data_IF_375584741254
#
_entry.id   IF_375584741254
#
_cell.length_a   1.000
_cell.length_b   1.000
_cell.length_c   1.000
_cell.angle_alpha   90.00
_cell.angle_beta   90.00
_cell.angle_gamma   90.00
#
_symmetry.space_group_name_H-M   'P 1'
#
loop_
_entity.id
_entity.type
_entity.pdbx_description
1 polymer ?
#
# COMPACT_ATOMS: atom_id res chain seq x y z
N UNK A 1 -26.13 4.88 4.92
CA UNK A 1 -25.03 5.47 4.36
C UNK A 1 -24.96 6.69 4.42
N UNK A 2 -26.27 7.22 3.09
CA UNK A 2 -26.66 8.46 2.53
C UNK A 2 -27.75 9.33 3.24
N UNK A 3 -28.52 8.50 4.07
CA UNK A 3 -29.47 9.38 4.72
C UNK A 3 -28.95 9.51 6.29
N UNK A 4 -28.11 10.36 6.31
CA UNK A 4 -27.97 10.42 7.75
C UNK A 4 -28.90 11.33 8.64
N UNK A 5 -30.09 10.62 8.64
CA UNK A 5 -31.23 11.23 9.65
C UNK A 5 -31.05 12.48 10.80
N UNK A 6 -30.31 11.83 11.46
CA UNK A 6 -29.51 12.65 12.40
C UNK A 6 -28.59 13.38 12.42
N UNK A 7 -28.22 13.98 11.26
CA UNK A 7 -27.27 15.00 10.83
C UNK A 7 -28.16 16.18 9.66
N UNK A 8 -29.54 15.65 9.42
CA UNK A 8 -30.62 16.22 8.92
C UNK A 8 -30.31 16.41 6.91
N UNK A 9 -29.38 15.29 6.78
CA UNK A 9 -28.58 15.75 5.64
C UNK A 9 -29.45 14.65 4.85
N UNK A 10 -30.76 15.03 3.90
CA UNK A 10 -31.07 13.88 3.31
C UNK A 10 -30.27 14.40 1.52
N UNK A 11 -29.75 13.69 1.29
CA UNK A 11 -28.38 13.83 0.20
C UNK A 11 -29.65 14.03 -1.33
N UNK A 12 -30.92 13.09 -1.34
CA UNK A 12 -31.63 12.77 -2.31
C UNK A 12 -32.20 14.23 -2.54
N UNK A 13 -32.78 14.90 -1.58
CA UNK A 13 -32.86 16.35 -2.00
C UNK A 13 -32.14 17.68 -2.08
N UNK A 14 -31.33 16.89 -1.26
CA UNK A 14 -29.87 18.46 -1.72
C UNK A 14 -29.22 18.03 -3.40
N UNK A 15 -29.32 17.16 -4.05
CA UNK A 15 -28.82 16.75 -5.38
C UNK A 15 -29.73 16.86 -6.26
N UNK A 16 -30.76 17.13 -5.85
CA UNK A 16 -32.25 17.16 -6.64
C UNK A 16 -32.24 18.45 -8.03
N UNK A 17 -31.27 19.44 -7.70
CA UNK A 17 -30.85 20.44 -8.58
C UNK A 17 -29.34 20.38 -8.87
N UNK A 18 -28.65 19.26 -9.69
CA UNK A 18 -27.25 18.79 -9.57
C UNK A 18 -27.28 18.98 -11.27
N UNK A 19 -26.81 20.26 -11.69
CA UNK A 19 -26.83 20.10 -13.28
C UNK A 19 -25.68 19.63 -14.00
N UNK A 20 -24.58 19.16 -12.86
CA UNK A 20 -22.95 19.06 -13.30
C UNK A 20 -22.52 17.71 -12.72
N UNK A 21 -22.07 16.82 -13.11
CA UNK A 21 -20.84 15.91 -12.48
C UNK A 21 -20.05 15.38 -13.11
N UNK A 22 -19.01 15.33 -12.60
CA UNK A 22 -17.38 15.44 -13.35
C UNK A 22 -16.92 14.16 -12.55
N UNK A 23 -16.40 12.77 -12.96
CA UNK A 23 -16.23 11.95 -12.70
C UNK A 23 -14.15 11.91 -13.27
N UNK A 24 -13.75 12.24 -12.19
CA UNK A 24 -12.14 12.40 -12.53
C UNK A 24 -11.34 11.42 -12.30
N UNK A 25 -10.30 10.93 -13.05
CA UNK A 25 -9.68 9.64 -12.67
C UNK A 25 -10.56 8.29 -13.21
N UNK A 26 -11.29 8.37 -14.07
CA UNK A 26 -12.17 7.24 -14.19
C UNK A 26 -11.62 5.86 -14.56
N UNK A 27 -10.58 5.70 -15.12
CA UNK A 27 -10.62 4.04 -14.91
C UNK A 27 -10.05 3.73 -13.29
N UNK A 28 -9.55 5.12 -12.46
CA UNK A 28 -9.86 4.02 -11.36
C UNK A 28 -10.77 3.69 -10.49
N UNK A 29 -11.95 4.37 -10.87
CA UNK A 29 -13.37 4.43 -10.80
C UNK A 29 -13.79 3.24 -10.73
N UNK A 30 -13.23 2.67 -12.18
CA UNK A 30 -13.96 0.88 -12.19
C UNK A 30 -12.54 0.26 -11.81
N UNK A 31 -11.66 0.56 -11.85
CA UNK A 31 -10.46 -0.72 -11.20
C UNK A 31 -10.51 -1.20 -10.05
N UNK A 32 -11.45 -0.68 -9.40
CA UNK A 32 -11.30 -1.00 -7.95
C UNK A 32 -12.20 -1.55 -6.89
N UNK A 33 -13.08 -1.94 -7.58
CA UNK A 33 -14.26 -2.04 -7.23
C UNK A 33 -15.36 -1.49 -6.87
N UNK A 34 -14.83 -0.17 -7.13
CA UNK A 34 -15.71 1.22 -6.47
C UNK A 34 -16.92 1.14 -7.46
N UNK A 35 -17.44 0.77 -8.58
CA UNK A 35 -18.40 0.40 -9.45
C UNK A 35 -19.24 0.00 -8.91
N UNK A 36 -20.07 -0.56 -7.76
CA UNK A 36 -21.30 -1.10 -6.97
C UNK A 36 -21.85 0.49 -6.25
N UNK A 37 -20.73 1.51 -5.45
CA UNK A 37 -20.71 2.44 -4.81
C UNK A 37 -21.26 3.64 -6.05
N UNK A 38 -20.04 3.43 -7.35
CA UNK A 38 -20.73 4.68 -8.22
C UNK A 38 -22.25 4.66 -8.72
N UNK A 39 -22.38 3.14 -9.22
CA UNK A 39 -23.99 3.13 -9.26
C UNK A 39 -24.61 3.25 -8.59
N UNK A 40 -24.48 3.17 -7.62
CA UNK A 40 -25.61 3.43 -5.82
C UNK A 40 -25.53 4.93 -6.22
N UNK A 41 -24.49 6.01 -6.32
CA UNK A 41 -24.23 7.79 -6.40
C UNK A 41 -25.15 7.56 -7.81
N UNK A 42 -24.78 7.40 -8.90
CA UNK A 42 -25.42 7.26 -10.24
C UNK A 42 -26.68 7.26 -9.86
N UNK A 43 -27.70 6.12 -9.33
CA UNK A 43 -28.81 6.11 -8.88
C UNK A 43 -29.71 7.08 -8.28
N UNK A 44 -28.84 8.04 -7.16
CA UNK A 44 -29.64 8.95 -6.36
C UNK A 44 -28.87 10.10 -7.18
N UNK A 45 -28.55 10.62 -8.30
CA UNK A 45 -28.49 11.80 -9.33
C UNK A 45 -29.67 12.04 -10.24
N UNK A 46 -30.24 12.99 -10.35
CA UNK A 46 -30.93 13.45 -11.23
C UNK A 46 -30.37 12.66 -12.55
N UNK A 47 -31.50 12.39 -13.60
CA UNK A 47 -31.14 11.89 -15.06
C UNK A 47 -31.06 12.95 -15.67
N UNK A 48 -31.28 14.07 -15.78
CA UNK A 48 -31.08 15.17 -16.37
C UNK A 48 -29.94 16.11 -15.83
N UNK A 49 -28.53 16.13 -16.27
CA UNK A 49 -27.53 16.50 -15.62
C UNK A 49 -26.53 16.63 -17.05
N UNK A 50 -25.14 17.08 -17.12
CA UNK A 50 -23.98 17.22 -17.58
C UNK A 50 -23.13 16.23 -17.02
N UNK A 51 -22.60 15.03 -17.27
CA UNK A 51 -21.27 14.44 -17.06
C UNK A 51 -20.68 14.33 -17.66
N UNK A 52 -19.21 14.84 -17.18
CA UNK A 52 -18.21 15.19 -17.60
C UNK A 52 -16.80 13.65 -17.20
N UNK A 53 -16.36 13.24 -18.17
CA UNK A 53 -15.43 11.58 -18.01
C UNK A 53 -14.03 12.11 -18.12
N UNK A 54 -13.20 12.39 -17.22
CA UNK A 54 -11.99 12.85 -17.49
C UNK A 54 -11.18 11.28 -16.81
N UNK A 55 -9.91 11.50 -17.88
CA UNK A 55 -8.95 9.80 -17.83
C UNK A 55 -7.59 10.27 -18.37
N UNK A 56 -6.64 10.42 -17.81
CA UNK A 56 -6.00 10.07 -18.99
C UNK A 56 -5.12 8.95 -19.42
N UNK A 57 -5.62 8.05 -18.82
CA UNK A 57 -5.63 6.37 -19.72
C UNK A 57 -6.99 6.21 -20.71
N UNK A 58 -6.96 5.44 -21.80
CA UNK A 58 -8.22 5.08 -22.02
C UNK A 58 -8.16 3.63 -21.90
N UNK A 59 -9.16 2.70 -21.28
CA UNK A 59 -9.09 1.10 -20.70
C UNK A 59 -10.47 1.27 -21.46
N UNK A 60 -10.74 -0.30 -21.74
CA UNK A 60 -12.15 -0.90 -22.60
C UNK A 60 -12.99 -1.09 -21.52
N UNK A 61 -12.67 -0.75 -20.14
CA UNK A 61 -13.70 -1.04 -19.18
C UNK A 61 -14.11 0.61 -18.62
N UNK A 62 -13.45 1.76 -19.36
CA UNK A 62 -14.07 3.15 -19.18
C UNK A 62 -15.09 3.17 -20.57
N UNK A 63 -14.74 2.59 -22.01
CA UNK A 63 -16.18 2.87 -22.88
C UNK A 63 -16.97 1.49 -22.57
N UNK A 64 -17.29 1.18 -21.28
CA UNK A 64 -18.56 0.35 -20.90
C UNK A 64 -18.86 1.40 -19.93
N UNK A 65 -18.31 2.14 -19.12
CA UNK A 65 -18.73 3.35 -18.42
C UNK A 65 -19.66 4.27 -19.13
N UNK A 66 -18.64 4.88 -19.96
CA UNK A 66 -19.13 6.01 -21.08
C UNK A 66 -20.31 5.31 -21.91
N UNK A 67 -20.32 4.26 -22.31
CA UNK A 67 -21.92 3.78 -22.92
C UNK A 67 -23.12 3.80 -22.21
N UNK A 68 -22.80 3.37 -20.87
CA UNK A 68 -24.01 3.18 -19.52
C UNK A 68 -24.62 4.47 -18.65
N UNK A 69 -23.11 4.79 -18.81
CA UNK A 69 -23.73 6.24 -17.85
C UNK A 69 -23.24 7.63 -18.41
N UNK A 70 -23.32 7.87 -19.62
CA UNK A 70 -23.18 9.05 -20.58
C UNK A 70 -24.37 9.44 -21.03
N UNK A 71 -25.15 10.10 -21.51
CA UNK A 71 -25.95 10.62 -22.97
C UNK A 71 -25.54 11.28 -23.94
N UNK A 72 -25.74 10.85 -25.21
CA UNK A 72 -24.92 11.65 -26.20
C UNK A 72 -23.46 11.89 -26.34
N UNK A 73 -22.23 10.99 -25.74
CA UNK A 73 -21.12 11.63 -25.19
C UNK A 73 -20.43 12.13 -26.01
N UNK A 74 -19.77 13.50 -25.85
CA UNK A 74 -18.72 14.01 -27.08
C UNK A 74 -17.58 13.56 -26.60
N UNK A 75 -16.41 12.65 -27.58
CA UNK A 75 -15.28 12.48 -27.32
C UNK A 75 -14.72 12.92 -27.83
N UNK A 76 -13.81 13.91 -26.58
CA UNK A 76 -12.52 14.85 -26.91
C UNK A 76 -11.25 13.90 -26.39
N UNK A 77 -10.60 13.99 -27.56
CA UNK A 77 -9.09 13.19 -27.23
C UNK A 77 -8.04 14.20 -27.70
N UNK A 78 -7.32 14.31 -26.78
CA UNK A 78 -6.23 15.32 -27.46
C UNK A 78 -4.86 14.51 -27.19
N UNK A 79 -4.47 14.76 -28.51
CA UNK A 79 -3.29 14.19 -29.20
C UNK A 79 -2.26 14.62 -29.30
N UNK A 80 -0.94 15.34 -28.53
CA UNK A 80 0.13 16.29 -28.83
C UNK A 80 0.66 16.07 -30.00
N UNK A 81 0.60 16.68 -30.87
CA UNK A 81 1.49 17.30 -32.37
C UNK A 81 2.46 16.92 -32.30
N UNK A 82 3.47 16.14 -32.48
CA UNK A 82 4.38 15.94 -32.97
C UNK A 82 5.47 14.57 -32.87
N UNK A 83 4.78 13.44 -32.27
CA UNK A 83 5.09 12.07 -32.73
C UNK A 83 4.71 11.79 -34.02
N UNK A 84 5.74 11.10 -34.87
CA UNK A 84 5.22 10.73 -35.98
C UNK A 84 3.69 10.06 -35.78
N UNK A 85 2.98 10.03 -36.87
CA UNK A 85 1.71 9.66 -37.27
C UNK A 85 2.00 8.13 -37.18
N UNK A 86 2.87 7.28 -36.78
CA UNK A 86 2.79 6.11 -36.34
C UNK A 86 3.44 5.73 -35.13
N UNK A 87 3.23 6.47 -34.21
CA UNK A 87 3.51 6.33 -32.90
C UNK A 87 2.69 6.94 -31.54
N UNK A 88 1.66 6.62 -31.33
CA UNK A 88 0.70 7.25 -30.53
C UNK A 88 1.32 7.27 -28.67
N UNK A 89 2.61 7.91 -28.57
CA UNK A 89 2.51 7.60 -26.91
C UNK A 89 1.30 8.06 -25.89
N UNK A 90 1.32 7.53 -25.15
CA UNK A 90 0.75 7.78 -24.12
C UNK A 90 1.20 8.90 -22.65
N UNK A 91 2.83 9.41 -23.16
CA UNK A 91 3.52 9.88 -22.05
C UNK A 91 4.07 11.28 -22.71
N UNK A 92 4.11 12.40 -21.63
CA UNK A 92 4.14 13.57 -22.14
C UNK A 92 5.80 13.86 -22.61
N UNK A 93 5.56 14.83 -24.14
CA UNK A 93 6.81 14.60 -25.05
C UNK A 93 8.03 14.92 -24.23
N UNK A 94 8.12 15.45 -22.52
CA UNK A 94 9.58 15.91 -22.33
C UNK A 94 9.61 14.90 -21.23
N UNK A 95 9.35 14.01 -20.94
CA UNK A 95 9.03 12.92 -20.37
C UNK A 95 10.46 11.44 -20.85
N UNK A 96 11.16 11.02 -20.23
CA UNK A 96 12.10 10.32 -20.81
C UNK A 96 12.22 9.25 -19.38
N UNK A 97 11.43 8.47 -20.36
CA UNK A 97 11.59 6.50 -19.63
C UNK A 97 12.35 5.90 -19.71
N UNK A 98 12.81 5.44 -18.60
CA UNK A 98 14.46 4.46 -18.43
C UNK A 98 13.88 3.30 -17.91
N UNK A 99 14.64 2.07 -18.27
CA UNK A 99 14.16 1.01 -17.23
C UNK A 99 16.05 0.31 -17.14
N UNK A 100 15.68 -0.49 -15.56
CA UNK A 100 17.44 -0.66 -15.67
C UNK A 100 17.12 -2.10 -14.86
N UNK A 101 17.58 -3.07 -15.60
CA UNK A 101 17.67 -4.52 -15.66
C UNK A 101 18.83 -4.56 -14.17
N UNK A 102 19.07 -5.33 -12.93
CA UNK A 102 19.95 -5.33 -11.83
C UNK A 102 19.11 -6.63 -11.10
N UNK A 103 19.63 -7.31 -10.47
CA UNK A 103 19.61 -8.41 -9.89
C UNK A 103 18.61 -7.61 -8.14
N UNK A 104 18.19 -8.80 -7.52
CA UNK A 104 16.79 -8.42 -6.69
C UNK A 104 18.09 -7.95 -5.38
N UNK A 105 19.79 -8.40 -4.80
CA UNK A 105 20.35 -7.93 -4.09
C UNK A 105 20.71 -6.85 -4.58
N UNK A 106 21.39 -6.66 -5.97
CA UNK A 106 22.01 -4.90 -5.97
C UNK A 106 21.08 -4.47 -6.45
N UNK A 107 19.49 -4.54 -6.09
CA UNK A 107 18.56 -3.45 -6.75
C UNK A 107 18.77 -2.07 -5.55
N UNK A 108 19.07 -2.24 -4.38
CA UNK A 108 18.90 -1.63 -3.56
C UNK A 108 20.03 -0.56 -3.32
N UNK A 109 20.70 -1.06 -3.97
CA UNK A 109 22.23 -0.58 -3.94
C UNK A 109 22.45 0.54 -5.06
N UNK A 110 21.85 0.01 -6.02
CA UNK A 110 21.61 0.98 -7.63
C UNK A 110 20.47 2.35 -6.66
N UNK A 111 19.72 2.21 -6.21
CA UNK A 111 18.74 3.18 -5.74
C UNK A 111 19.74 4.08 -4.70
N UNK A 112 19.82 3.33 -3.67
CA UNK A 112 20.81 4.80 -3.03
C UNK A 112 21.60 5.41 -3.51
N UNK A 113 22.53 4.67 -4.37
CA UNK A 113 23.63 5.44 -5.13
C UNK A 113 23.70 6.16 -6.24
N UNK A 114 21.92 6.44 -7.01
CA UNK A 114 21.28 6.96 -7.64
C UNK A 114 20.88 8.43 -7.23
N UNK A 115 19.83 7.92 -5.62
CA UNK A 115 19.79 9.40 -4.82
C UNK A 115 21.15 9.92 -4.52
N UNK A 116 21.94 9.50 -4.27
CA UNK A 116 22.95 10.14 -3.58
C UNK A 116 23.71 10.84 -4.31
N UNK A 117 23.69 10.46 -5.98
CA UNK A 117 24.50 11.41 -7.03
C UNK A 117 23.70 12.45 -7.18
N UNK A 118 22.52 12.60 -7.05
CA UNK A 118 21.50 13.67 -7.36
C UNK A 118 20.34 14.14 -5.87
N UNK A 119 21.28 14.64 -4.81
CA UNK A 119 20.44 15.17 -4.01
C UNK A 119 19.68 16.76 -3.75
N UNK A 120 20.11 17.28 -4.95
CA UNK A 120 19.67 18.38 -5.01
C UNK A 120 18.55 18.38 -6.04
N UNK A 121 18.45 17.35 -6.53
CA UNK A 121 17.19 16.80 -7.39
C UNK A 121 15.59 16.73 -6.14
N UNK A 122 14.71 16.51 -7.04
CA UNK A 122 13.52 16.65 -6.05
C UNK A 122 12.82 14.81 -6.78
N UNK A 123 12.95 13.90 -5.98
CA UNK A 123 12.31 12.45 -6.33
C UNK A 123 11.23 12.02 -5.57
N UNK A 124 10.72 11.16 -6.40
CA UNK A 124 9.71 10.15 -6.16
C UNK A 124 9.88 8.75 -5.98
N UNK A 125 9.54 7.95 -5.18
CA UNK A 125 10.23 6.82 -5.25
C UNK A 125 8.82 5.73 -4.77
N UNK A 126 8.29 5.19 -5.80
CA UNK A 126 7.63 4.52 -5.60
C UNK A 126 7.95 2.63 -5.20
N UNK A 127 6.97 2.12 -4.26
CA UNK A 127 7.29 0.85 -3.66
C UNK A 127 5.51 -0.03 -4.18
N UNK A 128 5.85 -1.15 -3.89
CA UNK A 128 4.35 -1.68 -4.06
C UNK A 128 3.39 -1.68 -3.04
N UNK A 129 4.14 -1.58 -1.73
CA UNK A 129 3.32 -1.57 -0.62
C UNK A 129 3.94 -0.47 1.01
N UNK A 130 2.92 -0.61 1.03
CA UNK A 130 3.22 -0.01 2.36
C UNK A 130 4.21 -0.57 3.48
N UNK A 131 4.22 -1.20 3.34
CA UNK A 131 5.37 -1.94 4.79
C UNK A 131 6.86 -1.84 4.16
N UNK A 132 6.73 -2.08 2.41
CA UNK A 132 7.99 -1.59 1.45
C UNK A 132 8.64 -0.16 2.04
N UNK A 133 7.58 0.70 1.60
CA UNK A 133 7.40 1.93 2.30
C UNK A 133 8.03 2.57 3.83
N UNK A 134 7.84 1.73 4.59
CA UNK A 134 8.13 1.98 5.76
C UNK A 134 9.26 1.72 5.83
N UNK A 135 9.62 0.52 5.47
CA UNK A 135 11.22 -0.22 5.85
C UNK A 135 12.12 0.69 4.95
N UNK A 136 11.74 0.68 3.67
CA UNK A 136 13.04 1.41 2.57
C UNK A 136 13.14 3.11 3.29
N UNK A 137 12.25 4.08 3.51
CA UNK A 137 11.79 5.26 3.99
C UNK A 137 13.07 5.51 5.24
N UNK A 138 12.74 4.34 6.00
CA UNK A 138 14.15 4.74 7.15
C UNK A 138 15.41 4.33 6.70
N UNK A 139 15.33 2.52 6.13
CA UNK A 139 16.80 2.55 5.20
C UNK A 139 17.60 3.93 4.36
N UNK A 140 16.76 4.48 3.71
CA UNK A 140 16.80 5.69 2.91
C UNK A 140 17.72 6.61 3.60
N UNK A 141 16.46 7.16 4.85
CA UNK A 141 16.80 8.22 6.04
C UNK A 141 18.40 7.77 6.74
N UNK A 142 18.93 6.88 6.61
CA UNK A 142 19.93 6.44 7.77
C UNK A 142 21.29 6.40 6.34
N UNK A 143 20.78 5.96 5.03
CA UNK A 143 21.84 6.19 4.24
C UNK A 143 22.06 7.26 2.88
N UNK A 144 21.18 7.94 2.77
CA UNK A 144 21.27 9.66 2.10
C UNK A 144 21.15 10.63 2.87
N UNK A 145 22.37 10.77 3.62
CA UNK A 145 22.72 11.61 4.78
C UNK A 145 22.65 13.04 3.86
N UNK A 146 22.29 14.16 4.64
CA UNK A 146 22.02 15.56 3.97
C UNK A 146 20.54 15.80 2.82
N UNK A 147 19.70 14.83 2.33
CA UNK A 147 18.70 14.87 2.40
C UNK A 147 17.34 14.92 3.08
N UNK A 148 16.51 15.05 2.70
CA UNK A 148 15.18 15.66 3.13
C UNK A 148 14.31 14.33 2.86
N UNK A 149 14.40 12.80 3.47
CA UNK A 149 13.53 11.78 3.37
C UNK A 149 11.53 11.94 4.41
N UNK A 150 10.78 11.98 3.31
CA UNK A 150 9.54 12.10 3.42
C UNK A 150 9.22 10.52 2.98
N UNK A 151 8.02 9.44 4.26
CA UNK A 151 7.32 8.45 3.39
C UNK A 151 5.79 8.94 3.62
N UNK A 152 4.99 8.13 2.63
CA UNK A 152 3.66 8.72 2.72
C UNK A 152 2.81 7.35 1.95
N UNK A 153 1.87 6.88 2.82
CA UNK A 153 1.01 5.97 1.94
C UNK A 153 -0.34 5.89 2.58
N UNK A 154 -1.09 5.40 2.29
CA UNK A 154 -2.74 5.07 2.53
C UNK A 154 -2.79 4.84 4.08
N UNK A 155 -2.28 3.82 4.73
CA UNK A 155 -2.87 3.97 6.35
C UNK A 155 -2.35 4.78 7.28
N UNK A 156 -1.56 5.96 6.74
CA UNK A 156 -1.28 7.46 7.28
C UNK A 156 -2.67 8.34 7.01
N UNK A 157 -3.39 7.97 8.05
CA UNK A 157 -4.77 8.90 8.19
C UNK A 157 -4.37 10.41 8.13
N UNK A 158 -4.01 10.67 9.64
CA UNK A 158 -3.74 12.27 9.95
C UNK A 158 -2.30 12.87 9.61
N UNK A 159 -1.31 11.78 9.33
CA UNK A 159 -0.04 12.63 9.36
C UNK A 159 -0.10 13.04 7.47
N UNK A 160 -0.62 12.13 6.30
CA UNK A 160 -0.42 12.63 5.26
C UNK A 160 -0.64 13.87 4.47
N UNK A 161 -1.86 14.88 5.25
CA UNK A 161 -1.77 16.36 4.65
C UNK A 161 -0.32 16.56 5.03
N UNK A 162 0.00 17.18 6.26
CA UNK A 162 1.28 17.30 6.73
C UNK A 162 2.25 17.16 5.66
N UNK A 163 2.60 15.68 5.57
CA UNK A 163 3.87 15.41 4.98
C UNK A 163 3.87 15.64 3.43
N UNK A 164 2.29 15.96 2.81
CA UNK A 164 2.71 16.39 1.02
C UNK A 164 2.46 17.72 1.34
N UNK A 165 1.78 18.27 2.20
CA UNK A 165 2.33 20.13 2.04
C UNK A 165 3.70 19.99 2.49
N UNK A 166 4.48 19.64 3.45
CA UNK A 166 5.56 19.83 3.25
C UNK A 166 6.64 19.12 2.30
N UNK A 167 6.61 18.01 1.37
CA UNK A 167 7.10 17.72 0.69
C UNK A 167 7.00 18.68 -0.94
N UNK A 168 5.69 19.50 -0.85
CA UNK A 168 5.16 19.89 -2.08
C UNK A 168 5.94 21.12 -1.90
N UNK A 169 6.22 22.00 -0.52
CA UNK A 169 7.33 22.98 -0.23
C UNK A 169 8.83 22.99 -0.53
N UNK A 170 9.25 21.93 -0.70
CA UNK A 170 10.93 20.95 -0.61
C UNK A 170 11.30 21.44 -2.37
N UNK A 171 11.76 22.18 -2.70
CA UNK A 171 13.01 22.21 -2.94
C UNK A 171 13.50 20.82 -4.08
N UNK A 172 14.33 20.74 -3.08
CA UNK A 172 15.14 19.25 -3.44
C UNK A 172 14.79 18.41 -2.13
N UNK A 173 14.52 16.73 -2.36
CA UNK A 173 13.90 15.60 -1.83
C UNK A 173 13.34 14.68 -2.12
N UNK A 174 13.39 13.57 -1.17
CA UNK A 174 13.16 12.82 -1.57
C UNK A 174 11.53 11.95 -1.02
N UNK A 175 10.27 11.79 -1.87
CA UNK A 175 9.38 11.11 -1.25
C UNK A 175 9.49 9.43 -1.25
N UNK A 176 9.23 8.82 -0.72
CA UNK A 176 9.07 7.23 -0.80
C UNK A 176 7.77 7.46 -0.31
N UNK A 177 6.49 6.15 -1.33
CA UNK A 177 4.90 6.20 -1.85
C UNK A 177 4.94 5.34 -1.98
N UNK A 178 3.25 4.93 -1.88
CA UNK A 178 2.75 3.92 -2.71
C UNK A 178 1.73 4.69 -3.71
N UNK A 179 1.24 4.01 -4.38
CA UNK A 179 0.32 4.05 -5.52
C UNK A 179 -0.49 5.12 -5.01
N UNK A 180 -1.19 5.38 -4.13
CA UNK A 180 -1.88 6.68 -3.30
C UNK A 180 -1.38 8.06 -3.44
N UNK A 181 -0.08 8.48 -4.10
CA UNK A 181 0.71 9.29 -4.98
C UNK A 181 0.51 9.50 -5.97
N UNK A 182 0.36 8.38 -6.90
CA UNK A 182 0.17 8.22 -8.31
C UNK A 182 -0.92 8.83 -9.22
N UNK A 183 -1.78 9.27 -8.54
CA UNK A 183 -2.80 9.89 -9.23
C UNK A 183 -3.52 10.96 -8.93
N UNK A 184 -3.84 11.75 -9.15
CA UNK A 184 -4.81 13.23 -9.24
C UNK A 184 -3.98 14.08 -7.73
N UNK A 185 -2.89 13.64 -7.67
CA UNK A 185 -2.18 14.78 -6.98
C UNK A 185 -0.76 15.70 -7.74
N UNK A 186 -0.72 17.24 -7.86
CA UNK A 186 0.00 17.46 -8.05
C UNK A 186 1.07 18.03 -7.04
N UNK A 187 2.85 17.43 -7.66
CA UNK A 187 3.62 17.71 -6.69
C UNK A 187 4.53 18.75 -7.75
N UNK A 188 4.69 19.82 -7.81
CA UNK A 188 5.56 20.88 -8.79
C UNK A 188 6.91 20.33 -8.91
N UNK A 189 7.51 20.26 -9.61
CA UNK A 189 8.51 20.48 -10.34
C UNK A 189 9.83 19.15 -9.69
N UNK A 190 8.84 17.88 -10.02
CA UNK A 190 9.38 16.88 -9.58
C UNK A 190 10.61 16.32 -10.86
N UNK A 191 11.48 16.08 -10.62
CA UNK A 191 12.81 15.54 -11.47
C UNK A 191 12.74 14.21 -11.86
N UNK A 192 12.37 13.48 -10.72
CA UNK A 192 12.58 12.13 -11.05
C UNK A 192 11.14 11.45 -10.48
N UNK A 193 11.11 10.90 -11.55
CA UNK A 193 10.29 9.40 -10.88
C UNK A 193 10.66 7.83 -10.73
N UNK A 194 10.93 7.03 -9.75
CA UNK A 194 11.68 6.13 -9.42
C UNK A 194 10.93 5.02 -9.02
N UNK A 195 10.76 4.17 -9.72
CA UNK A 195 9.40 2.81 -9.99
C UNK A 195 10.23 1.74 -9.24
N UNK A 196 11.10 1.65 -8.05
CA UNK A 196 11.91 0.34 -7.28
C UNK A 196 10.80 -0.69 -7.49
N UNK A 197 9.84 -0.61 -7.38
CA UNK A 197 8.61 -1.85 -7.57
C UNK A 197 8.06 -1.53 -9.21
N UNK A 198 7.85 -2.39 -10.14
CA UNK A 198 6.98 -2.42 -11.20
C UNK A 198 5.46 -2.16 -10.41
N UNK A 199 5.00 -1.35 -11.08
CA UNK A 199 3.34 -1.16 -10.47
C UNK A 199 2.44 -1.86 -10.94
N UNK A 200 1.28 -2.39 -10.19
CA UNK A 200 0.42 -3.86 -10.23
C UNK A 200 -0.23 -3.69 -11.50
N UNK A 201 -0.56 -2.66 -12.36
CA UNK A 201 -1.23 -2.64 -13.42
C UNK A 201 -0.21 -1.67 -14.28
N UNK A 202 -0.03 -1.83 -15.59
CA UNK A 202 0.08 -1.11 -16.80
C UNK A 202 -0.46 0.19 -16.78
N UNK A 203 -1.33 0.55 -16.24
CA UNK A 203 -2.36 2.09 -16.27
C UNK A 203 -1.40 2.87 -15.29
N UNK A 204 -1.31 2.21 -14.10
CA UNK A 204 -0.62 2.67 -12.90
C UNK A 204 0.89 3.00 -13.42
N UNK A 205 1.48 3.14 -14.31
CA UNK A 205 3.08 2.76 -14.56
C UNK A 205 2.75 4.01 -15.15
N UNK A 206 2.03 4.80 -15.92
CA UNK A 206 1.73 5.83 -16.73
C UNK A 206 1.19 6.86 -16.12
N UNK A 207 0.56 6.69 -14.79
CA UNK A 207 0.34 7.29 -13.66
C UNK A 207 1.69 8.01 -13.14
N UNK A 208 2.44 6.76 -12.72
CA UNK A 208 3.44 6.88 -12.02
C UNK A 208 4.47 8.06 -12.87
N UNK A 209 4.71 7.50 -13.78
CA UNK A 209 5.71 8.35 -14.66
C UNK A 209 5.27 9.69 -15.04
N UNK A 210 3.77 10.31 -15.18
CA UNK A 210 3.01 11.17 -15.35
C UNK A 210 3.38 11.94 -13.73
N UNK A 211 4.09 11.93 -12.85
CA UNK A 211 4.14 12.81 -11.77
C UNK A 211 5.32 13.79 -12.11
N UNK A 212 5.91 13.75 -13.29
CA UNK A 212 7.12 14.57 -13.28
C UNK A 212 6.54 15.25 -14.86
N UNK A 213 7.54 15.97 -15.39
CA UNK A 213 7.10 16.55 -16.62
C UNK A 213 5.98 17.57 -16.95
N UNK A 214 5.62 17.82 -15.81
CA UNK A 214 4.76 18.70 -15.84
C UNK A 214 4.87 20.06 -16.23
N UNK A 215 3.42 21.16 -16.76
CA UNK A 215 3.31 22.07 -17.13
C UNK A 215 4.42 22.66 -17.76
N UNK A 216 5.05 21.93 -18.80
CA UNK A 216 6.40 21.97 -19.63
C UNK A 216 7.75 21.58 -19.19
N UNK A 217 7.95 21.62 -17.66
CA UNK A 217 9.03 20.83 -17.13
C UNK A 217 9.63 19.66 -17.51
N UNK A 218 11.13 19.21 -17.80
CA UNK A 218 11.34 18.13 -18.01
C UNK A 218 11.38 17.25 -16.92
N UNK A 219 11.36 16.14 -17.36
CA UNK A 219 11.02 14.72 -16.10
C UNK A 219 11.59 13.69 -16.98
N UNK A 220 12.27 12.57 -16.29
CA UNK A 220 12.67 11.43 -16.00
C UNK A 220 12.27 10.18 -15.42
N UNK A 221 11.93 9.45 -15.48
CA UNK A 221 11.40 8.00 -14.96
C UNK A 221 12.24 7.11 -15.00
N UNK A 222 12.50 6.15 -14.02
CA UNK A 222 12.90 4.85 -14.28
C UNK A 222 12.59 4.05 -13.70
N UNK A 223 12.41 2.47 -14.08
CA UNK A 223 12.09 1.80 -13.45
C UNK A 223 12.58 -0.02 -13.27
N UNK A 224 13.18 0.01 -12.23
CA UNK A 224 14.06 -1.14 -11.64
C UNK A 224 13.19 -2.53 -12.08
N UNK A 225 14.10 -3.22 -12.90
CA UNK A 225 13.43 -4.48 -13.13
C UNK A 225 14.67 -5.99 -12.81
N UNK A 226 13.78 -6.54 -12.36
CA UNK A 226 14.58 -7.87 -11.94
C UNK A 226 14.88 -8.67 -13.57
N UNK A 227 16.10 -9.52 -14.09
CA UNK A 227 16.31 -9.95 -15.25
C UNK A 227 15.14 -10.55 -16.03
N UNK A 228 14.25 -11.13 -14.97
CA UNK A 228 13.18 -12.20 -15.74
C UNK A 228 11.97 -11.12 -15.96
N UNK A 229 12.26 -9.79 -15.15
CA UNK A 229 11.40 -9.04 -15.82
C UNK A 229 11.36 -8.36 -16.77
N UNK A 230 11.80 -8.69 -17.96
CA UNK A 230 12.93 -7.56 -19.28
C UNK A 230 11.77 -7.77 -19.98
N UNK A 231 11.03 -8.85 -20.26
CA UNK A 231 9.71 -8.58 -21.18
C UNK A 231 8.43 -8.18 -20.80
N UNK A 232 8.26 -7.39 -19.73
CA UNK A 232 8.15 -6.21 -19.16
C UNK A 232 8.05 -4.70 -20.04
N UNK A 233 9.19 -4.43 -19.99
CA UNK A 233 9.79 -3.79 -21.39
C UNK A 233 8.54 -3.63 -22.53
N UNK A 234 8.49 -4.50 -23.71
CA UNK A 234 7.97 -4.61 -24.42
C UNK A 234 6.71 -4.77 -24.26
N UNK A 235 6.18 -5.32 -23.26
CA UNK A 235 4.79 -4.92 -22.78
C UNK A 235 3.85 -3.63 -22.60
N UNK A 236 4.73 -3.15 -22.15
CA UNK A 236 4.46 -1.51 -21.82
C UNK A 236 4.75 -1.02 -22.92
N UNK A 237 5.83 -0.40 -24.00
CA UNK A 237 5.88 -0.42 -25.33
C UNK A 237 4.68 -0.69 -26.10
N UNK A 238 3.90 -1.72 -26.13
CA UNK A 238 3.00 -2.80 -26.88
C UNK A 238 1.30 -1.89 -26.33
N UNK A 239 1.57 -2.49 -25.39
CA UNK A 239 -0.45 -1.89 -24.51
C UNK A 239 -0.39 -0.60 -24.68
N UNK A 240 0.77 -0.19 -23.15
CA UNK A 240 1.17 1.79 -23.08
C UNK A 240 1.41 2.11 -23.96
N UNK A 241 2.36 2.55 -25.20
CA UNK A 241 2.46 3.03 -26.23
C UNK A 241 3.51 3.74 -25.24
N UNK A 242 4.25 3.20 -24.18
CA UNK A 242 5.46 3.81 -23.39
C UNK A 242 6.72 3.25 -23.93
N UNK A 243 7.40 3.61 -24.71
CA UNK A 243 8.85 2.98 -24.80
C UNK A 243 10.14 3.18 -23.64
N UNK A 244 10.61 2.26 -23.79
CA UNK A 244 11.55 2.54 -22.40
C UNK A 244 12.61 2.34 -23.29
N UNK A 245 13.87 3.63 -22.85
CA UNK A 245 15.31 3.49 -22.87
C UNK A 245 16.08 2.56 -22.06
N UNK A 246 16.95 1.64 -22.58
CA UNK A 246 17.37 1.06 -21.00
C UNK A 246 19.07 2.09 -20.48
N UNK A 247 19.14 2.03 -19.19
CA UNK A 247 20.06 3.05 -18.68
C UNK A 247 21.06 2.10 -17.58
N UNK A 248 22.16 2.42 -18.92
CA UNK A 248 23.40 1.19 -18.97
C UNK A 248 24.44 1.67 -18.04
N UNK A 249 24.75 2.47 -17.59
CA UNK A 249 25.38 3.49 -16.93
C UNK A 249 25.59 3.66 -15.78
N UNK A 250 25.00 2.80 -14.26
CA UNK A 250 24.99 2.77 -13.23
C UNK A 250 26.26 1.96 -12.49
N UNK A 251 27.47 2.51 -12.33
CA UNK A 251 27.91 1.68 -11.16
C UNK A 251 27.87 1.62 -10.16
N UNK A 252 27.12 0.76 -9.22
CA UNK A 252 27.02 1.20 -7.64
C UNK A 252 28.72 0.31 -7.26
N UNK A 253 28.85 1.56 -6.30
CA UNK A 253 30.56 1.26 -6.18
C UNK A 253 30.60 0.75 -4.43
N UNK A 254 29.87 0.75 -3.87
CA UNK A 254 29.52 0.75 -2.26
C UNK A 254 28.09 -0.24 -2.21
N UNK A 255 28.40 -1.65 -1.33
CA UNK A 255 27.14 -2.51 -1.23
C UNK A 255 26.60 -1.66 0.50
N UNK A 256 25.18 -1.22 0.42
CA UNK A 256 24.94 -1.11 1.42
C UNK A 256 23.82 -2.04 2.42
N UNK A 257 23.79 -3.40 1.67
CA UNK A 257 22.96 -4.27 2.74
C UNK A 257 23.58 -4.85 4.11
N UNK A 258 25.12 -4.48 4.23
CA UNK A 258 25.70 -5.03 5.23
C UNK A 258 25.48 -4.07 6.57
N UNK A 259 25.34 -2.73 6.26
CA UNK A 259 24.76 -1.54 7.03
C UNK A 259 23.27 -1.66 7.10
N UNK A 260 22.32 -1.73 6.50
CA UNK A 260 21.03 -2.42 6.61
C UNK A 260 20.66 -3.47 7.59
N UNK A 261 21.85 -4.82 6.97
CA UNK A 261 21.53 -6.20 8.31
C UNK A 261 22.18 -5.22 9.57
N UNK A 262 22.91 -4.60 9.89
CA UNK A 262 23.67 -4.00 11.25
C UNK A 262 22.41 -2.97 11.62
N UNK A 263 21.79 -2.44 11.11
CA UNK A 263 20.84 -1.63 11.23
C UNK A 263 19.58 -2.69 12.38
N UNK A 264 19.17 -3.70 11.42
CA UNK A 264 18.28 -4.62 11.79
C UNK A 264 18.72 -5.65 12.94
N UNK A 265 20.05 -5.69 13.46
CA UNK A 265 20.80 -6.43 14.38
C UNK A 265 20.81 -5.76 15.87
N UNK A 266 20.67 -4.14 15.25
CA UNK A 266 20.52 -3.51 16.30
C UNK A 266 19.13 -2.98 16.98
N UNK A 267 18.51 -3.15 16.18
CA UNK A 267 16.96 -2.58 16.48
C UNK A 267 15.59 -3.29 16.09
N UNK A 268 15.28 -4.20 16.49
CA UNK A 268 13.89 -5.21 16.70
C UNK A 268 12.82 -4.60 15.61
N UNK A 269 12.80 -3.30 16.19
CA UNK A 269 11.85 -2.51 14.70
C UNK A 269 11.71 -2.39 13.62
N UNK A 270 13.32 -2.37 13.29
CA UNK A 270 13.91 -2.26 11.96
C UNK A 270 13.69 -3.89 11.83
N UNK A 271 14.41 -4.62 12.13
CA UNK A 271 13.91 -5.77 12.09
C UNK A 271 12.37 -6.64 11.35
N UNK A 272 11.41 -6.00 12.35
CA UNK A 272 9.94 -6.77 12.34
C UNK A 272 9.79 -5.72 11.03
N UNK A 273 10.10 -4.65 10.78
CA UNK A 273 9.51 -3.77 9.80
C UNK A 273 10.08 -4.35 8.34
N UNK A 274 11.38 -5.02 8.03
CA UNK A 274 12.25 -5.44 7.23
C UNK A 274 11.59 -7.05 6.52
N UNK A 275 11.07 -7.49 7.73
CA UNK A 275 10.15 -9.34 7.48
C UNK A 275 9.04 -9.22 6.92
N UNK A 276 8.21 -7.82 7.76
CA UNK A 276 6.95 -7.99 6.95
C UNK A 276 6.68 -6.79 5.39
N UNK A 277 7.62 -6.82 5.36
CA UNK A 277 7.86 -5.58 3.94
C UNK A 277 8.29 -6.87 2.37
N UNK A 278 9.44 -7.68 3.08
CA UNK A 278 9.22 -9.21 2.08
C UNK A 278 8.11 -9.28 2.03
N UNK A 279 7.26 -9.90 3.00
CA UNK A 279 6.53 -11.03 2.90
C UNK A 279 5.44 -9.71 2.14
N UNK A 280 5.14 -9.17 2.50
CA UNK A 280 3.99 -8.37 1.47
C UNK A 280 4.47 -7.76 0.04
N UNK A 281 5.74 -7.70 0.07
CA UNK A 281 6.04 -7.73 -1.34
C UNK A 281 6.27 -8.99 -2.15
N UNK A 282 6.38 -10.11 -1.57
CA UNK A 282 6.37 -11.30 -2.35
C UNK A 282 4.39 -11.22 -2.59
N UNK A 283 3.43 -11.22 -1.93
CA UNK A 283 2.24 -11.14 -1.74
C UNK A 283 1.89 -10.08 -2.84
N UNK A 284 2.24 -8.97 -2.98
CA UNK A 284 1.84 -7.84 -4.15
C UNK A 284 2.25 -8.43 -5.47
N UNK A 285 3.91 -9.13 -5.53
CA UNK A 285 4.03 -9.71 -6.82
C UNK A 285 3.06 -11.01 -7.21
N UNK A 286 2.63 -11.92 -6.28
CA UNK A 286 1.72 -12.91 -6.51
C UNK A 286 0.25 -12.07 -6.99
N UNK A 287 -0.26 -11.32 -6.71
CA UNK A 287 -1.20 -10.37 -7.50
C UNK A 287 -0.81 -9.52 -8.83
N UNK A 288 0.16 -9.07 -9.07
CA UNK A 288 0.56 -8.48 -10.13
C UNK A 288 -0.43 -9.13 -11.55
N UNK A 289 -1.07 -8.08 -12.10
CA UNK A 289 -2.21 -7.99 -13.32
C UNK A 289 -1.15 -8.90 -14.30
N UNK A 290 -0.31 -8.26 -14.80
CA UNK A 290 1.06 -8.80 -15.58
C UNK A 290 1.72 -10.44 -14.91
N UNK A 291 0.70 -11.44 -14.83
CA UNK A 291 1.13 -12.77 -14.09
C UNK A 291 2.24 -13.79 -14.70
N UNK A 292 1.79 -13.51 -15.69
CA UNK A 292 2.45 -14.63 -17.27
C UNK A 292 4.12 -13.73 -16.93
N UNK A 293 4.29 -12.44 -16.60
CA UNK A 293 5.68 -11.95 -16.67
C UNK A 293 6.26 -11.95 -14.85
N UNK A 294 5.21 -11.74 -14.03
CA UNK A 294 5.68 -11.78 -12.75
C UNK A 294 5.41 -13.02 -11.64
N UNK A 295 6.20 -14.05 -12.63
CA UNK A 295 5.98 -14.98 -11.89
C UNK A 295 6.55 -15.53 -10.70
N UNK A 296 5.64 -15.90 -9.21
CA UNK A 296 6.40 -16.50 -7.93
C UNK A 296 7.46 -17.56 -8.15
N UNK A 297 6.93 -18.36 -9.09
CA UNK A 297 7.95 -19.40 -9.09
C UNK A 297 9.81 -18.98 -9.70
N UNK A 298 9.44 -18.06 -10.19
CA UNK A 298 11.15 -17.88 -11.10
C UNK A 298 11.88 -16.62 -10.28
N UNK A 299 11.34 -16.40 -8.91
CA UNK A 299 11.88 -15.20 -8.13
C UNK A 299 13.02 -16.29 -7.18
N UNK A 300 13.95 -15.61 -7.30
CA UNK A 300 15.09 -16.02 -6.52
C UNK A 300 14.70 -15.43 -5.09
N UNK A 301 14.28 -16.37 -4.23
CA UNK A 301 14.04 -16.01 -2.84
C UNK A 301 15.23 -15.53 -2.12
N UNK A 302 16.62 -16.34 -2.12
CA UNK A 302 17.57 -15.89 -1.44
C UNK A 302 18.30 -14.80 -2.00
N UNK A 303 18.42 -14.23 -2.84
CA UNK A 303 18.68 -13.21 -3.20
C UNK A 303 17.68 -11.84 -2.99
N UNK A 304 16.72 -11.98 -2.88
CA UNK A 304 15.68 -11.23 -3.01
C UNK A 304 15.47 -11.35 -1.29
N UNK A 305 15.74 -12.15 -0.69
CA UNK A 305 16.01 -11.75 0.81
C UNK A 305 17.49 -11.08 1.68
N UNK A 306 18.63 -11.31 0.87
CA UNK A 306 19.64 -10.44 0.47
C UNK A 306 19.15 -9.38 0.57
N UNK A 307 19.09 -8.71 -0.47
CA UNK A 307 17.91 -7.33 -1.07
C UNK A 307 17.62 -6.89 0.09
N UNK A 308 16.59 -7.49 0.79
CA UNK A 308 15.87 -6.96 2.01
C UNK A 308 16.34 -6.77 3.41
N UNK A 309 18.05 -7.49 3.25
CA UNK A 309 18.88 -7.44 4.04
C UNK A 309 18.44 -8.32 5.25
N UNK A 310 17.63 -8.95 5.52
CA UNK A 310 16.65 -10.00 6.35
C UNK A 310 18.04 -10.70 7.03
N UNK A 311 18.09 -11.16 8.59
CA UNK A 311 18.65 -11.91 10.04
C UNK A 311 18.25 -12.92 9.29
N UNK A 312 16.87 -13.32 8.90
CA UNK A 312 16.09 -15.13 8.73
C UNK A 312 14.91 -15.09 7.54
N UNK A 313 15.00 -16.08 7.49
CA UNK A 313 13.70 -16.45 6.12
C UNK A 313 12.42 -16.27 7.32
N UNK A 314 11.32 -15.45 6.68
CA UNK A 314 9.60 -15.33 7.35
C UNK A 314 9.59 -17.02 6.88
N UNK A 315 8.21 -17.07 7.96
CA UNK A 315 7.62 -18.35 7.46
C UNK A 315 6.34 -17.91 6.48
N UNK A 316 6.21 -18.02 5.82
CA UNK A 316 4.95 -17.93 4.75
C UNK A 316 4.53 -18.93 3.64
N UNK A 317 3.11 -19.57 3.52
CA UNK A 317 2.63 -20.68 2.31
C UNK A 317 3.33 -20.33 1.54
N UNK A 318 4.45 -19.43 0.70
CA UNK A 318 4.89 -19.56 -0.42
C UNK A 318 6.15 -19.91 -0.74
N UNK A 319 6.51 -20.08 0.80
CA UNK A 319 8.14 -20.39 1.06
C UNK A 319 7.76 -21.88 1.55
N UNK A 320 6.61 -22.28 1.68
CA UNK A 320 6.64 -24.05 1.88
C UNK A 320 7.72 -24.91 1.09
N UNK A 321 8.12 -25.56 1.32
CA UNK A 321 8.81 -26.74 0.68
C UNK A 321 10.04 -26.26 -0.52
N UNK A 322 10.49 -25.33 -0.29
CA UNK A 322 11.56 -24.74 -0.99
C UNK A 322 12.78 -24.59 0.19
N UNK A 323 13.77 -25.24 -0.88
CA UNK A 323 15.09 -24.96 -0.06
C UNK A 323 15.99 -23.49 -0.42
N UNK A 324 16.68 -23.29 1.11
CA UNK A 324 16.87 -22.35 1.33
C UNK A 324 19.17 -22.31 1.49
N UNK A 325 19.70 -23.19 0.59
CA UNK A 325 20.59 -23.24 1.08
C UNK A 325 21.60 -22.30 1.20
N UNK A 326 21.01 -21.15 0.01
CA UNK A 326 22.21 -20.27 -0.61
C UNK A 326 21.80 -18.97 0.60
N UNK A 327 20.91 -19.03 1.57
CA UNK A 327 20.69 -17.95 2.36
C UNK A 327 21.11 -17.62 3.42
N UNK A 328 22.55 -16.60 3.88
CA UNK A 328 23.17 -16.56 4.53
C UNK A 328 22.83 -16.21 5.66
N UNK A 329 21.76 -16.98 6.95
CA UNK A 329 21.51 -16.80 7.49
C UNK A 329 22.38 -16.64 8.57
N UNK A 330 21.86 -14.73 9.90
CA UNK A 330 22.76 -14.81 11.17
C UNK A 330 22.64 -15.22 12.15
N UNK A 331 24.05 -15.76 12.44
CA UNK A 331 24.12 -16.86 13.72
C UNK A 331 23.42 -16.10 15.14
N UNK A 332 23.00 -14.52 15.09
CA UNK A 332 22.67 -14.09 15.84
C UNK A 332 21.18 -14.96 16.65
N UNK A 333 20.72 -14.89 17.57
CA UNK A 333 20.06 -15.11 17.95
C UNK A 333 18.46 -14.13 17.63
N UNK A 334 17.26 -14.05 16.94
CA UNK A 334 17.00 -12.87 16.37
C UNK A 334 15.82 -12.86 17.74
N UNK A 335 15.43 -13.58 18.27
CA UNK A 335 14.74 -13.60 19.53
C UNK A 335 14.71 -12.87 20.51
N UNK A 336 16.62 -12.37 20.89
CA UNK A 336 17.12 -11.61 21.56
C UNK A 336 16.83 -10.40 21.01
N UNK A 337 17.26 -9.90 19.99
CA UNK A 337 16.91 -8.45 18.90
C UNK A 337 15.94 -7.61 20.51
N UNK A 338 16.83 -6.43 20.99
CA UNK A 338 15.55 -5.83 21.80
C UNK A 338 15.35 -4.34 20.65
N UNK A 339 14.30 -3.82 21.48
CA UNK A 339 14.07 -2.45 20.56
C UNK A 339 14.57 -1.51 20.99
N UNK A 340 15.28 -0.74 19.97
CA UNK A 340 15.55 0.60 20.63
C UNK A 340 14.72 1.69 21.32
N UNK A 341 13.45 1.31 21.22
CA UNK A 341 12.69 2.52 21.66
C UNK A 341 12.11 2.22 23.50
N UNK A 342 12.68 2.41 24.04
CA UNK A 342 12.45 2.00 25.92
C UNK A 342 11.09 1.48 26.33
N UNK A 343 10.20 2.41 25.86
CA UNK A 343 8.65 2.17 25.92
C UNK A 343 8.00 0.79 25.41
N UNK A 344 8.85 0.77 23.82
CA UNK A 344 8.24 -0.41 23.59
C UNK A 344 9.00 -1.62 24.13
N UNK A 345 10.16 -1.95 24.29
CA UNK A 345 10.76 -2.97 25.01
C UNK A 345 10.43 -3.16 26.09
N UNK A 346 9.68 -2.80 27.01
CA UNK A 346 9.32 -2.65 28.40
C UNK A 346 7.90 -3.36 28.14
N UNK A 347 6.87 -2.87 26.89
CA UNK A 347 5.44 -3.63 26.50
C UNK A 347 6.37 -4.61 26.24
N UNK A 348 6.83 -5.08 25.24
CA UNK A 348 7.63 -6.74 24.83
C UNK A 348 7.78 -7.35 25.88
N UNK A 349 8.73 -7.03 27.08
CA UNK A 349 8.86 -7.79 28.17
C UNK A 349 7.73 -8.59 28.94
N UNK A 350 6.93 -7.36 29.16
CA UNK A 350 5.78 -7.90 30.00
C UNK A 350 4.97 -8.74 29.09
N UNK A 351 4.99 -8.67 27.87
CA UNK A 351 4.16 -9.39 26.81
C UNK A 351 4.76 -10.81 27.26
N UNK A 352 6.20 -11.18 26.91
CA UNK A 352 7.15 -12.17 26.76
C UNK A 352 6.68 -12.66 28.42
N UNK A 353 6.49 -12.04 29.12
CA UNK A 353 6.75 -12.75 31.12
C UNK A 353 5.53 -13.10 30.63
N UNK A 354 3.83 -12.63 30.13
CA UNK A 354 2.46 -13.18 30.29
C UNK A 354 2.42 -14.04 29.36
N UNK A 355 3.39 -14.20 28.32
CA UNK A 355 2.96 -15.61 27.53
C UNK A 355 3.73 -16.92 28.04
N UNK A 356 5.03 -16.69 29.23
CA UNK A 356 5.95 -17.76 29.49
C UNK A 356 4.57 -18.00 30.62
N UNK A 357 4.14 -17.37 31.64
CA UNK A 357 3.29 -17.32 32.43
C UNK A 357 2.07 -18.23 32.28
N UNK A 358 1.66 -17.75 30.91
CA UNK A 358 0.39 -18.82 30.00
C UNK A 358 0.95 -20.09 29.70
N UNK A 359 2.16 -19.92 29.34
CA UNK A 359 2.85 -21.71 28.48
C UNK A 359 2.74 -22.16 29.93
N UNK A 360 3.62 -22.43 30.89
CA UNK A 360 3.63 -22.42 32.59
C UNK A 360 2.34 -22.99 32.68
N UNK A 361 1.62 -22.63 33.11
CA UNK A 361 -0.34 -23.04 32.90
C UNK A 361 -1.30 -23.80 31.98
N UNK A 362 -0.52 -24.10 31.32
CA UNK A 362 -1.43 -24.85 30.03
C UNK A 362 -0.13 -25.70 30.11
N UNK A 363 1.26 -26.15 30.59
CA UNK A 363 1.78 -27.30 30.71
C UNK A 363 1.77 -27.73 31.54
N UNK A 364 0.71 -27.31 32.97
CA UNK A 364 -0.10 -27.87 34.11
C UNK A 364 -1.25 -28.95 33.93
N UNK A 365 -2.06 -28.72 32.27
CA UNK A 365 -2.94 -28.84 32.29
C UNK A 365 -2.91 -30.17 31.14
N UNK A 366 -2.60 -31.02 31.74
CA UNK A 366 -2.83 -32.57 31.19
C UNK A 366 -3.86 -32.25 30.02
N UNK A 367 -3.85 -33.05 28.75
CA UNK A 367 -4.72 -33.52 27.77
C UNK A 367 -6.01 -33.52 28.35
N UNK A 368 -7.21 -32.44 28.17
CA UNK A 368 -8.10 -32.14 28.08
C UNK A 368 -8.84 -32.42 26.33
N UNK A 369 -9.20 -33.53 26.21
CA UNK A 369 -10.00 -33.23 24.81
C UNK A 369 -10.17 -32.55 23.91
N UNK A 370 -9.66 -32.93 22.35
CA UNK A 370 -10.78 -31.97 21.10
C UNK A 370 -12.04 -31.12 21.47
N UNK A 371 -12.14 -30.43 21.81
CA UNK A 371 -13.04 -29.66 21.71
C UNK A 371 -13.30 -28.42 20.52
N UNK A 372 -14.18 -28.98 20.10
CA UNK A 372 -14.43 -27.96 18.55
C UNK A 372 -14.19 -26.39 18.52
N UNK A 373 -13.89 -26.60 17.31
CA UNK A 373 -13.31 -25.39 16.69
C UNK A 373 -14.26 -24.04 17.29
N UNK A 374 -15.17 -24.12 17.41
CA UNK A 374 -16.23 -23.05 17.60
C UNK A 374 -15.92 -22.46 18.76
N UNK A 375 -16.16 -23.75 19.54
CA UNK A 375 -15.53 -23.36 21.42
C UNK A 375 -14.60 -22.90 21.67
N UNK A 376 -13.50 -23.13 20.62
CA UNK A 376 -12.07 -22.39 20.70
C UNK A 376 -11.94 -20.77 20.28
N UNK A 377 -12.78 -20.89 19.50
CA UNK A 377 -12.87 -19.51 18.57
C UNK A 377 -13.87 -18.28 19.95
N UNK A 378 -14.62 -19.02 20.42
CA UNK A 378 -15.34 -17.99 21.45
C UNK A 378 -14.14 -17.65 22.62
N UNK A 379 -13.40 -18.64 23.30
CA UNK A 379 -12.72 -19.09 24.33
C UNK A 379 -11.31 -17.67 23.79
N UNK A 380 -11.01 -18.39 22.56
CA UNK A 380 -9.64 -16.61 22.12
C UNK A 380 -10.80 -15.14 21.76
N UNK A 381 -11.67 -14.90 21.84
CA UNK A 381 -12.18 -13.53 21.73
C UNK A 381 -12.68 -13.50 23.27
N UNK A 382 -12.85 -14.06 24.01
CA UNK A 382 -13.11 -13.91 25.21
C UNK A 382 -11.77 -13.48 26.03
N UNK A 383 -10.39 -14.50 25.84
CA UNK A 383 -8.97 -13.42 26.13
C UNK A 383 -8.65 -12.83 25.36
N UNK A 384 -8.86 -12.17 24.30
CA UNK A 384 -8.79 -10.69 23.70
C UNK A 384 -9.26 -9.68 24.61
N UNK A 385 -10.76 -9.97 25.20
CA UNK A 385 -11.71 -9.07 25.66
C UNK A 385 -11.24 -8.69 26.99
N UNK A 386 -10.63 -9.75 27.89
CA UNK A 386 -10.01 -9.83 28.77
C UNK A 386 -8.70 -9.02 28.53
N UNK A 387 -7.68 -9.33 28.01
CA UNK A 387 -6.38 -8.34 27.60
C UNK A 387 -6.40 -6.81 27.49
N UNK A 388 -7.79 -6.38 26.79
CA UNK A 388 -7.93 -5.38 25.87
C UNK A 388 -8.49 -4.72 27.26
N UNK A 389 -9.41 -4.95 28.70
CA UNK A 389 -9.50 -4.55 29.95
C UNK A 389 -8.28 -4.28 30.02
N UNK A 390 -7.54 -4.86 30.60
CA UNK A 390 -6.16 -5.09 31.31
C UNK A 390 -5.73 -3.83 30.89
N UNK A 391 -5.40 -3.54 29.17
CA UNK A 391 -4.59 -2.69 28.78
C UNK A 391 -5.45 -1.24 29.24
N UNK A 392 -6.71 -1.39 29.22
CA UNK A 392 -7.47 0.15 29.73
C UNK A 392 -6.95 0.30 31.16
N UNK A 393 -7.12 -0.85 32.37
CA UNK A 393 -6.61 -0.56 33.76
C UNK A 393 -5.15 0.29 34.04
N UNK A 394 -4.65 -0.42 32.86
CA UNK A 394 -3.02 -0.09 33.02
C UNK A 394 -2.33 1.44 32.41
N UNK A 395 -3.63 2.08 32.17
CA UNK A 395 -3.71 3.34 31.35
C UNK A 395 -2.95 4.00 30.11
N UNK A 396 -2.81 2.96 29.19
CA UNK A 396 -2.70 2.72 27.86
C UNK A 396 -2.83 3.73 26.87
N UNK A 397 -2.66 3.99 26.66
CA UNK A 397 -3.58 5.82 25.36
C UNK A 397 -3.98 4.92 24.49
N UNK A 398 -5.31 4.05 24.48
CA UNK A 398 -5.89 3.92 23.62
C UNK A 398 -7.80 4.78 23.31
N UNK A 399 -7.26 5.34 22.35
CA UNK A 399 -8.71 6.24 21.79
C UNK A 399 -9.97 5.97 22.22
N UNK A 400 -10.45 6.98 23.36
CA UNK A 400 -12.11 6.66 23.88
C UNK A 400 -13.14 6.52 22.82
N UNK A 401 -12.67 6.35 21.55
CA UNK A 401 -14.03 5.77 20.78
C UNK A 401 -13.85 3.69 20.48
N UNK A 402 -12.12 3.74 20.44
CA UNK A 402 -12.38 1.84 20.46
C UNK A 402 -12.69 1.37 21.12
N UNK A 403 -12.92 2.47 22.89
CA UNK A 403 -13.37 1.91 23.92
C UNK A 403 -15.29 2.06 23.85
N UNK A 404 -15.36 2.22 23.16
CA UNK A 404 -16.90 2.71 23.04
C UNK A 404 -17.59 1.69 22.13
N UNK A 405 -16.81 1.43 20.75
CA UNK A 405 -17.18 0.42 20.14
C UNK A 405 -17.28 -0.91 20.41
N UNK A 406 -16.03 -1.36 21.74
CA UNK A 406 -15.73 -2.75 22.22
C UNK A 406 -17.10 -2.24 23.32
N UNK A 407 -17.52 -1.80 24.34
CA UNK A 407 -18.99 -1.56 25.15
C UNK A 407 -20.13 -1.94 24.44
N UNK A 408 -20.64 -1.83 23.24
CA UNK A 408 -22.01 -2.22 22.23
C UNK A 408 -21.61 -3.24 22.11
N UNK A 409 -20.20 -4.27 21.56
CA UNK A 409 -20.39 -5.04 21.19
C UNK A 409 -20.53 -5.94 22.12
N UNK A 410 -20.07 -5.83 22.98
CA UNK A 410 -20.61 -6.62 24.67
C UNK A 410 -21.71 -6.98 25.11
N UNK A 411 -22.26 -5.16 25.06
CA UNK A 411 -24.05 -5.60 25.13
C UNK A 411 -24.95 -6.67 24.02
N UNK A 412 -24.61 -6.45 22.70
CA UNK A 412 -25.16 -7.27 21.59
C UNK A 412 -24.73 -8.71 22.24
N UNK A 413 -23.96 -9.14 22.16
CA UNK A 413 -23.68 -10.34 22.96
C UNK A 413 -24.04 -11.16 24.48
N UNK A 414 -24.53 -9.99 25.10
CA UNK A 414 -25.02 -10.54 26.46
C UNK A 414 -26.58 -10.63 25.69
N UNK A 415 -27.13 -10.06 25.10
CA UNK A 415 -28.76 -10.12 24.09
C UNK A 415 -28.56 -11.25 24.13
N UNK A 416 -27.48 -11.82 22.40
CA UNK A 416 -27.19 -13.17 22.30
C UNK A 416 -27.44 -14.26 23.27
N UNK A 417 -26.77 -14.22 24.07
CA UNK A 417 -27.06 -15.25 25.29
C UNK A 417 -27.91 -15.35 25.92
N UNK A 418 -28.92 -13.98 26.20
CA UNK A 418 -30.27 -14.43 27.13
C UNK A 418 -31.03 -15.20 26.39
N UNK A 419 -30.64 -15.52 24.75
CA UNK A 419 -31.89 -15.87 23.48
C UNK A 419 -33.06 -14.27 22.66
N UNK A 420 -32.43 -13.52 23.55
CA UNK A 420 -33.09 -11.71 23.20
C UNK A 420 -32.83 -11.67 21.65
N UNK A 421 -31.78 -12.33 20.74
CA UNK A 421 -31.71 -11.68 19.57
C UNK A 421 -31.26 -13.22 19.02
N UNK A 422 -31.30 -13.28 17.85
CA UNK A 422 -30.79 -14.46 17.04
C UNK A 422 -29.72 -14.31 16.76
N UNK A 423 -29.42 -15.25 16.10
CA UNK A 423 -27.77 -16.01 15.48
C UNK A 423 -27.39 -14.50 14.19
N UNK A 424 -28.51 -14.61 13.17
CA UNK A 424 -27.98 -13.86 12.48
C UNK A 424 -28.60 -12.19 12.43
N UNK A 425 -29.36 -12.00 13.61
CA UNK A 425 -29.65 -10.40 13.92
C UNK A 425 -28.18 -10.34 14.39
N UNK A 426 -27.63 -10.54 15.66
CA UNK A 426 -26.58 -10.81 15.94
C UNK A 426 -25.52 -10.37 15.14
N UNK A 427 -25.24 -11.52 14.00
CA UNK A 427 -23.94 -10.75 12.70
C UNK A 427 -24.76 -9.56 12.27
N UNK A 428 -25.91 -9.31 11.73
CA UNK A 428 -26.51 -8.13 11.62
C UNK A 428 -26.17 -7.08 11.81
N UNK A 429 -26.95 -7.22 13.92
CA UNK A 429 -26.32 -5.22 14.20
C UNK A 429 -24.49 -5.87 14.55
N UNK A 430 -23.75 -6.40 14.02
CA UNK A 430 -22.19 -6.49 14.57
C UNK A 430 -21.86 -5.77 13.18
N UNK A 431 -22.09 -6.21 12.39
CA UNK A 431 -22.01 -5.58 10.64
C UNK A 431 -22.69 -3.90 10.51
N UNK A 432 -23.71 -4.38 11.23
CA UNK A 432 -24.28 -2.81 10.94
C UNK A 432 -23.67 -1.32 11.73
N UNK A 433 -22.40 -1.84 12.01
CA UNK A 433 -21.77 -0.55 12.82
C UNK A 433 -21.14 -0.09 11.88
N UNK A 434 -20.79 -1.11 10.76
CA UNK A 434 -20.62 -0.20 9.38
C UNK A 434 -21.68 0.37 8.35
N UNK A 435 -22.74 0.19 8.76
CA UNK A 435 -24.14 0.69 8.52
C UNK A 435 -25.26 1.65 9.61
N UNK A 436 -25.00 1.67 10.54
CA UNK A 436 -26.01 2.37 11.07
C UNK A 436 -25.39 3.78 12.00
N UNK A 437 -25.18 4.48 11.26
CA UNK A 437 -25.35 5.74 11.98
C UNK A 437 -26.39 6.17 10.75
N UNK A 438 -27.24 6.18 11.01
CA UNK A 438 -28.85 5.85 10.02
C UNK A 438 -29.91 5.63 10.44
N UNK A 439 -30.72 5.93 10.83
CA UNK A 439 -32.20 5.97 10.72
C UNK A 439 -33.41 6.12 12.40
N UNK A 440 -33.56 7.01 12.98
CA UNK A 440 -34.59 7.43 13.58
C UNK A 440 -34.56 8.62 14.52
N UNK A 441 -34.96 9.72 14.05
CA UNK A 441 -35.90 10.01 13.13
C UNK A 441 -35.56 11.65 12.22
#
# INVERSE_FOLDING_TARGET
>A
MFRRQADGLDLVSAVKTLDVLILDEADRLLDLGFEASINTILGFLPKQRRTGLFSATQTQELENLVRAGLRNPVRITVKEKGVAATSTQKTPTRLQNYYMICKADEKFNYLVSFLRQRKQEKHLVFFSTCACVEYYGKALEALVKNVKVLSLHGKMKHKRNRIFTEFRKLESGILVCTDVMARGIDIPEVNWVLQYDPPSSASAFVHRCGRTARIGNHGSALVFLLPMEESYVNFLSINQKCPLQEMSEFKCTVDHLPKLRSMAKSDRAVFEKGMKAFVSYVQAYAKHECNLIFRVKDLDFCSLAHGFALLKMPRMPELRGKDFSDFVSSTIDTDSIPYKDKNREKQRQKMLQEKKLKHEGESRKNYAKNKAWSKQKVKREKKKKLAIKRKHEEGSDIDDEDVNELLRDTRLLKKLKKGKITEEEFEKQLTAVVRCDGGSE
#
